data_IF_486569318789
#
_entry.id   IF_486569318789
#
_cell.length_a   1.000
_cell.length_b   1.000
_cell.length_c   1.000
_cell.angle_alpha   90.00
_cell.angle_beta   90.00
_cell.angle_gamma   90.00
#
_symmetry.space_group_name_H-M   'P 1'
#
loop_
_entity.id
_entity.type
_entity.pdbx_description
1 polymer ?
#
# COMPACT_ATOMS: atom_id res chain seq x y z
N UNK A 1 -0.09 -25.56 -20.79
CA UNK A 1 -1.01 -25.37 -22.08
C UNK A 1 -0.64 -24.02 -23.05
N UNK A 2 -1.11 -23.75 -24.05
CA UNK A 2 -1.21 -22.76 -24.44
C UNK A 2 -2.06 -21.83 -24.83
N UNK A 3 -2.60 -20.32 -24.32
CA UNK A 3 -3.45 -19.86 -24.09
C UNK A 3 -3.64 -18.49 -24.15
N UNK A 4 -4.16 -17.97 -25.28
CA UNK A 4 -4.10 -16.43 -25.89
C UNK A 4 -4.96 -15.84 -24.75
N UNK A 5 -4.15 -14.58 -24.06
CA UNK A 5 -5.02 -13.60 -24.03
C UNK A 5 -4.74 -12.03 -23.89
N UNK A 6 -5.87 -11.28 -23.97
CA UNK A 6 -5.75 -9.79 -24.01
C UNK A 6 -5.37 -9.32 -22.78
N UNK A 7 -4.87 -8.15 -23.05
CA UNK A 7 -4.13 -7.38 -21.93
C UNK A 7 -3.68 -5.80 -21.80
N UNK A 8 -4.68 -5.47 -20.92
CA UNK A 8 -4.58 -4.07 -20.59
C UNK A 8 -3.02 -3.30 -20.60
N UNK A 9 -3.00 -1.74 -21.48
CA UNK A 9 -2.11 -1.42 -21.22
C UNK A 9 -1.10 -1.00 -19.91
N UNK A 10 -1.90 -0.80 -18.62
CA UNK A 10 -0.95 -1.43 -17.38
C UNK A 10 -0.59 -2.59 -17.32
N UNK A 11 -1.21 -3.32 -17.74
CA UNK A 11 -0.92 -4.81 -17.62
C UNK A 11 0.27 -5.54 -18.60
N UNK A 12 0.44 -4.84 -19.79
CA UNK A 12 1.54 -5.04 -20.56
C UNK A 12 2.61 -4.26 -19.81
N UNK A 13 2.55 -2.82 -19.65
CA UNK A 13 3.55 -2.62 -18.47
C UNK A 13 4.25 -3.12 -17.32
N UNK A 14 3.19 -3.23 -16.54
CA UNK A 14 3.41 -4.24 -15.32
C UNK A 14 4.60 -5.42 -16.20
N UNK A 15 4.41 -6.17 -16.79
CA UNK A 15 5.02 -7.30 -17.23
C UNK A 15 6.21 -6.89 -18.32
N UNK A 16 6.54 -5.95 -18.96
CA UNK A 16 7.68 -4.82 -19.32
C UNK A 16 8.79 -4.99 -18.16
N UNK A 17 7.97 -4.07 -17.35
CA UNK A 17 8.98 -3.85 -15.78
C UNK A 17 9.70 -4.78 -14.92
N UNK A 18 8.66 -6.10 -15.20
CA UNK A 18 9.33 -7.50 -14.47
C UNK A 18 10.27 -7.90 -15.34
N UNK A 19 10.14 -7.85 -16.47
CA UNK A 19 11.18 -8.76 -17.77
C UNK A 19 11.97 -7.79 -17.64
N UNK A 20 12.31 -6.61 -17.16
CA UNK A 20 13.80 -5.83 -17.20
C UNK A 20 14.49 -5.76 -15.86
N UNK A 21 13.24 -5.83 -14.77
CA UNK A 21 14.46 -6.15 -13.82
C UNK A 21 14.38 -7.21 -13.06
N UNK A 22 13.59 -9.05 -14.04
CA UNK A 22 14.22 -10.45 -13.53
C UNK A 22 15.16 -10.88 -14.43
N UNK A 23 15.14 -10.17 -15.88
CA UNK A 23 16.06 -10.84 -17.28
C UNK A 23 14.80 -11.84 -18.08
N UNK A 24 13.56 -11.76 -17.91
CA UNK A 24 12.65 -12.99 -17.69
C UNK A 24 12.05 -13.11 -18.99
N UNK A 25 11.41 -13.97 -19.65
CA UNK A 25 10.45 -13.95 -20.93
C UNK A 25 9.16 -13.32 -20.22
N UNK A 26 8.41 -13.46 -21.45
CA UNK A 26 7.19 -12.89 -21.45
C UNK A 26 6.62 -13.90 -20.70
N UNK A 27 6.49 -15.21 -21.19
CA UNK A 27 5.49 -16.20 -21.19
C UNK A 27 6.12 -16.86 -19.25
N UNK A 28 7.46 -16.34 -18.75
CA UNK A 28 7.52 -16.60 -17.22
C UNK A 28 6.88 -15.54 -16.26
N UNK A 29 7.16 -13.88 -17.10
CA UNK A 29 6.90 -13.05 -16.17
C UNK A 29 5.32 -13.16 -15.94
N UNK A 30 4.06 -13.20 -16.84
CA UNK A 30 3.05 -13.62 -16.77
C UNK A 30 2.31 -14.83 -15.83
N UNK A 31 2.91 -15.71 -15.79
CA UNK A 31 2.54 -16.95 -15.07
C UNK A 31 3.42 -16.61 -13.43
N UNK A 32 4.57 -15.70 -13.42
CA UNK A 32 4.74 -15.50 -12.65
C UNK A 32 3.64 -14.49 -11.26
N UNK A 33 3.22 -13.55 -12.13
CA UNK A 33 1.98 -12.60 -11.79
C UNK A 33 0.81 -13.01 -11.37
N UNK A 34 0.52 -14.32 -13.02
CA UNK A 34 -0.73 -15.04 -11.88
C UNK A 34 -0.30 -15.64 -10.49
N UNK A 35 0.72 -16.56 -10.48
CA UNK A 35 0.91 -17.19 -9.72
C UNK A 35 1.10 -16.28 -7.93
N UNK A 36 1.31 -15.20 -7.87
CA UNK A 36 1.36 -14.34 -6.70
C UNK A 36 -0.27 -13.62 -6.88
N UNK A 37 -0.84 -13.36 -8.04
CA UNK A 37 -2.20 -13.18 -7.81
C UNK A 37 -3.16 -13.92 -7.10
N UNK A 38 -2.65 -15.64 -7.30
CA UNK A 38 -3.59 -16.16 -6.77
C UNK A 38 -3.51 -16.89 -5.33
N UNK A 39 -2.31 -16.18 -4.46
CA UNK A 39 -1.90 -16.41 -3.31
C UNK A 39 -3.01 -15.87 -2.58
N UNK A 40 -3.34 -16.01 -1.48
CA UNK A 40 -4.68 -15.40 -0.54
C UNK A 40 -3.54 -14.47 -0.11
N UNK A 41 -4.07 -12.55 0.20
CA UNK A 41 -4.12 -11.74 0.55
C UNK A 41 -4.39 -11.78 1.65
N UNK A 42 -3.22 -12.08 2.31
CA UNK A 42 -3.67 -11.93 4.43
C UNK A 42 -3.67 -10.36 4.05
N UNK A 43 -5.12 -10.10 5.06
CA UNK A 43 -5.34 -9.01 4.81
C UNK A 43 -4.37 -8.61 6.46
N UNK A 44 -3.76 -7.88 5.96
CA UNK A 44 -2.65 -8.10 7.58
C UNK A 44 -3.16 -7.64 8.61
N UNK A 45 -2.74 -7.13 10.04
CA UNK A 45 -3.44 -6.76 11.24
C UNK A 45 -3.95 -5.90 10.58
N UNK A 46 -5.10 -5.44 11.05
CA UNK A 46 -5.81 -4.45 10.84
C UNK A 46 -4.84 -3.02 11.85
N UNK A 47 -4.69 -2.01 11.86
CA UNK A 47 -3.75 -0.59 11.97
C UNK A 47 -4.63 -0.66 13.78
N UNK A 48 -3.66 -0.75 14.68
CA UNK A 48 -4.19 -0.37 16.25
C UNK A 48 -3.64 1.00 16.11
N UNK A 49 -4.20 1.75 16.40
CA UNK A 49 -3.41 3.25 16.94
C UNK A 49 -3.43 3.20 18.33
N UNK A 50 -2.19 3.16 18.94
CA UNK A 50 -1.78 3.06 19.94
C UNK A 50 -1.71 4.91 20.77
N UNK A 51 -2.92 4.75 21.78
CA UNK A 51 -3.27 5.98 22.87
C UNK A 51 -2.15 6.09 23.80
N UNK A 52 -1.76 7.06 24.18
CA UNK A 52 -1.63 7.06 25.79
C UNK A 52 -2.55 8.75 26.41
N UNK A 53 -2.99 8.27 27.81
CA UNK A 53 -3.46 9.92 28.32
C UNK A 53 -2.41 10.82 28.30
N UNK A 54 -2.71 12.00 27.76
CA UNK A 54 -1.70 12.77 27.67
C UNK A 54 -1.74 13.68 28.64
N UNK A 55 -3.20 13.71 29.55
CA UNK A 55 -3.30 14.38 30.69
C UNK A 55 -3.71 15.80 30.79
N UNK A 56 -3.98 16.35 29.26
CA UNK A 56 -4.65 17.79 28.60
C UNK A 56 -5.80 17.26 28.32
N UNK A 57 -6.49 18.55 28.23
CA UNK A 57 -7.72 19.17 28.05
C UNK A 57 -7.57 19.52 26.53
N UNK A 58 -8.18 19.64 25.06
CA UNK A 58 -8.12 20.53 24.26
C UNK A 58 -9.62 21.09 23.94
N UNK A 59 -9.79 22.67 23.97
CA UNK A 59 -11.15 22.49 23.62
C UNK A 59 -11.21 22.86 21.71
N UNK A 60 -11.51 21.28 21.42
CA UNK A 60 -11.70 21.35 19.94
C UNK A 60 -13.22 22.32 19.48
N UNK A 61 -14.07 23.47 20.13
CA UNK A 61 -14.72 23.52 19.47
C UNK A 61 -14.12 25.14 18.29
N UNK A 62 -12.94 25.27 18.57
CA UNK A 62 -12.13 25.86 17.58
C UNK A 62 -10.76 25.02 16.76
N UNK A 63 -11.54 24.23 15.83
CA UNK A 63 -10.39 23.21 15.08
C UNK A 63 -9.21 23.44 14.98
N UNK A 64 -8.80 24.94 14.01
CA UNK A 64 -7.67 25.79 13.77
C UNK A 64 -6.47 25.42 15.11
N UNK A 65 -7.26 26.07 16.03
CA UNK A 65 -6.37 26.12 17.37
C UNK A 65 -6.28 24.87 18.08
N UNK A 66 -6.88 24.26 17.92
CA UNK A 66 -6.40 22.85 18.44
C UNK A 66 -5.71 22.05 17.66
N UNK A 67 -5.21 22.58 16.79
CA UNK A 67 -4.63 21.65 15.52
C UNK A 67 -2.94 22.09 16.12
N UNK A 68 -2.99 23.58 16.15
CA UNK A 68 -1.56 24.29 16.60
C UNK A 68 -1.03 24.30 17.96
N UNK A 69 -2.32 23.61 18.77
CA UNK A 69 -1.88 23.49 20.12
C UNK A 69 -1.22 21.61 20.35
N UNK A 70 -1.97 21.12 19.39
CA UNK A 70 -1.40 20.01 19.38
C UNK A 70 0.36 19.89 18.60
N UNK A 71 0.51 20.35 17.66
CA UNK A 71 1.72 20.41 16.54
C UNK A 71 2.86 21.15 17.64
N UNK A 72 2.47 22.17 18.53
CA UNK A 72 3.26 23.24 19.25
C UNK A 72 4.30 22.01 20.36
N UNK A 73 3.18 21.22 20.61
CA UNK A 73 3.99 20.13 21.71
C UNK A 73 4.66 18.99 20.66
N UNK A 74 6.10 19.61 20.28
CA UNK A 74 6.89 18.92 19.86
C UNK A 74 7.65 17.79 20.81
N UNK A 75 7.02 16.46 20.89
CA UNK A 75 7.90 15.51 21.22
C UNK A 75 9.41 15.75 22.22
N UNK A 76 8.72 15.37 23.88
CA UNK A 76 9.94 15.15 24.93
C UNK A 76 9.73 14.09 25.21
#
# INVERSE_FOLDING_TARGET
>A
MRTTVDLDDDTAKAIEQLRRDRGIGTSEAVNQLIRRGLLPRDPGMPFKQKTARLGIRIDVSNVAQALEDLDGIEAR
#
